data_IF_947988018985
#
_entry.id   IF_947988018985
#
_cell.length_a   1.000
_cell.length_b   1.000
_cell.length_c   1.000
_cell.angle_alpha   90.00
_cell.angle_beta   90.00
_cell.angle_gamma   90.00
#
_symmetry.space_group_name_H-M   'P 1'
#
loop_
_entity.id
_entity.type
_entity.pdbx_description
1 polymer ?
#
# COMPACT_ATOMS: atom_id res chain seq x y z
N UNK A 1 -34.16 35.26 28.91
CA UNK A 1 -32.76 35.60 28.55
C UNK A 1 -32.73 34.41 27.78
N UNK A 2 -32.30 34.20 26.50
CA UNK A 2 -31.70 32.84 26.23
C UNK A 2 -30.25 32.61 26.69
N UNK A 3 -29.99 31.85 26.96
CA UNK A 3 -28.72 31.51 27.92
C UNK A 3 -27.84 30.59 26.53
N UNK A 4 -28.10 30.40 24.88
CA UNK A 4 -27.27 29.39 24.70
C UNK A 4 -26.85 30.53 23.43
N UNK A 5 -25.46 30.67 22.86
CA UNK A 5 -24.56 31.35 22.16
C UNK A 5 -25.18 30.62 20.44
N UNK A 6 -25.38 31.28 19.37
CA UNK A 6 -25.43 30.71 18.57
C UNK A 6 -23.79 29.95 18.03
N UNK A 7 -23.70 28.67 16.95
CA UNK A 7 -22.62 28.00 16.99
C UNK A 7 -21.97 28.91 16.40
N UNK A 8 -22.36 30.13 15.34
CA UNK A 8 -22.10 31.04 14.64
C UNK A 8 -21.32 31.79 15.62
N UNK A 9 -21.62 32.16 16.64
CA UNK A 9 -20.99 33.28 17.74
C UNK A 9 -19.86 32.50 18.44
N UNK A 10 -19.75 31.17 18.39
CA UNK A 10 -18.91 30.24 18.82
C UNK A 10 -17.58 29.84 18.41
N UNK A 11 -18.19 29.96 17.22
CA UNK A 11 -16.75 28.99 15.86
C UNK A 11 -16.19 30.59 15.66
N UNK A 12 -15.20 30.72 15.88
CA UNK A 12 -14.02 32.04 15.47
C UNK A 12 -13.76 32.03 14.38
N UNK A 13 -13.11 33.21 13.40
CA UNK A 13 -12.79 33.20 12.13
C UNK A 13 -11.32 32.21 12.47
N UNK A 14 -11.64 31.26 11.27
CA UNK A 14 -10.38 30.15 10.93
C UNK A 14 -9.80 30.61 9.70
N UNK A 15 -8.96 30.57 9.77
CA UNK A 15 -7.79 31.54 8.73
C UNK A 15 -7.88 30.30 7.75
N UNK A 16 -8.20 29.46 7.57
CA UNK A 16 -8.32 28.36 6.52
C UNK A 16 -10.29 27.94 6.82
N UNK A 17 -10.82 28.57 6.21
CA UNK A 17 -12.51 28.77 6.05
C UNK A 17 -13.29 26.84 7.01
N UNK A 18 -14.07 27.36 7.70
CA UNK A 18 -14.92 26.04 8.52
C UNK A 18 -14.69 24.69 7.78
N UNK A 19 -13.78 23.93 7.76
CA UNK A 19 -13.81 22.43 7.59
C UNK A 19 -12.83 21.65 8.23
N UNK A 20 -13.14 21.49 9.32
CA UNK A 20 -12.61 20.40 10.22
C UNK A 20 -12.84 19.30 9.42
N UNK A 21 -11.95 18.90 8.25
CA UNK A 21 -12.28 18.20 6.92
C UNK A 21 -11.21 17.24 7.10
N UNK A 22 -11.07 16.14 6.65
CA UNK A 22 -10.43 14.99 6.78
C UNK A 22 -8.68 15.84 5.84
N UNK A 23 -7.44 15.25 5.66
CA UNK A 23 -6.64 15.58 4.89
C UNK A 23 -7.14 15.33 4.12
N UNK A 24 -6.56 16.22 2.81
CA UNK A 24 -6.79 16.45 1.72
C UNK A 24 -6.32 15.38 0.89
N UNK A 25 -7.02 15.24 0.18
CA UNK A 25 -6.78 13.61 -1.44
C UNK A 25 -5.81 14.04 -2.00
N UNK A 26 -4.42 13.26 -1.67
CA UNK A 26 -3.53 13.71 -2.47
C UNK A 26 -3.00 13.75 -3.82
N UNK A 27 -2.53 14.03 -4.48
CA UNK A 27 -2.67 14.61 -6.04
C UNK A 27 -2.68 13.41 -6.75
N UNK A 28 -3.45 13.08 -7.41
CA UNK A 28 -3.06 11.47 -8.29
C UNK A 28 -2.40 11.37 -9.35
N UNK A 29 -1.96 12.73 -10.02
CA UNK A 29 -1.35 12.59 -11.34
C UNK A 29 0.20 12.87 -10.45
N UNK A 30 0.46 13.63 -9.75
CA UNK A 30 1.52 13.36 -8.71
C UNK A 30 1.94 12.09 -8.56
N UNK A 31 0.60 11.45 -8.03
CA UNK A 31 1.36 9.85 -7.92
C UNK A 31 1.70 9.13 -8.68
N UNK A 32 0.86 9.16 -9.84
CA UNK A 32 1.14 7.92 -10.81
C UNK A 32 2.68 8.69 -11.64
N UNK A 33 2.84 9.86 -11.51
CA UNK A 33 4.18 10.14 -12.28
C UNK A 33 5.41 9.26 -11.09
N UNK A 34 4.93 9.44 -9.79
CA UNK A 34 6.02 9.09 -8.68
C UNK A 34 6.33 6.94 -9.16
N UNK A 35 5.08 7.00 -9.02
CA UNK A 35 5.02 5.43 -9.67
C UNK A 35 5.67 4.80 -10.97
N UNK A 36 5.37 5.80 -12.02
CA UNK A 36 6.54 5.51 -13.20
C UNK A 36 7.74 5.64 -12.48
N UNK A 37 8.51 6.79 -12.10
CA UNK A 37 10.05 6.50 -12.13
C UNK A 37 10.23 5.51 -11.09
N UNK A 38 9.42 5.22 -10.31
CA UNK A 38 10.02 4.07 -8.79
C UNK A 38 10.17 2.71 -9.91
N UNK A 39 9.61 2.22 -10.85
CA UNK A 39 9.25 1.39 -11.53
C UNK A 39 10.80 1.65 -12.12
N UNK A 40 10.56 2.73 -13.22
CA UNK A 40 12.05 2.78 -14.17
C UNK A 40 13.14 2.44 -13.33
N UNK A 41 13.23 3.14 -11.86
CA UNK A 41 14.68 3.01 -11.14
C UNK A 41 14.74 1.39 -11.11
N UNK A 42 13.74 0.58 -10.58
CA UNK A 42 13.86 -0.52 -10.07
C UNK A 42 13.67 -1.41 -11.68
N UNK A 43 13.99 -1.25 -12.86
CA UNK A 43 14.17 -1.70 -14.03
C UNK A 43 13.13 -2.57 -14.06
N UNK A 44 11.77 -2.45 -13.72
CA UNK A 44 10.64 -2.77 -13.66
C UNK A 44 9.19 -2.41 -14.93
N UNK A 45 8.48 -2.51 -16.21
CA UNK A 45 8.13 -1.82 -17.18
C UNK A 45 7.09 -1.55 -16.53
N UNK A 46 7.20 0.18 -17.00
CA UNK A 46 6.53 1.50 -16.31
C UNK A 46 4.98 1.20 -16.90
N UNK A 47 5.07 0.56 -17.93
CA UNK A 47 3.47 0.14 -18.55
C UNK A 47 3.04 -1.29 -18.36
N UNK A 48 1.50 -1.39 -17.55
CA UNK A 48 0.97 -2.34 -16.85
C UNK A 48 0.95 -3.47 -18.39
N UNK A 49 1.17 -4.66 -17.95
CA UNK A 49 0.72 -5.93 -18.59
C UNK A 49 0.02 -5.61 -19.44
N UNK A 50 -0.71 -6.26 -20.55
CA UNK A 50 -1.90 -6.22 -21.70
C UNK A 50 -2.92 -7.75 -20.82
N UNK A 51 -2.51 -8.27 -20.64
CA UNK A 51 -2.71 -9.21 -19.37
C UNK A 51 -1.95 -9.74 -18.15
N UNK A 52 -2.77 -9.10 -17.23
CA UNK A 52 -1.79 -8.92 -16.03
C UNK A 52 -1.86 -10.35 -15.23
N UNK A 53 -3.27 -11.68 -15.66
CA UNK A 53 -3.54 -12.87 -15.18
C UNK A 53 -2.30 -13.26 -16.03
N UNK A 54 -2.61 -13.70 -17.17
CA UNK A 54 -1.30 -14.45 -17.63
C UNK A 54 -0.03 -14.41 -17.18
N UNK A 55 0.38 -12.98 -16.83
CA UNK A 55 1.99 -13.16 -16.39
C UNK A 55 1.75 -13.60 -14.84
N UNK A 56 0.99 -13.57 -14.09
CA UNK A 56 0.88 -13.84 -12.94
C UNK A 56 0.50 -15.60 -12.63
N UNK A 57 0.11 -15.97 -13.74
CA UNK A 57 -0.19 -17.84 -13.83
C UNK A 57 1.20 -17.98 -14.08
N UNK A 58 1.50 -17.31 -15.39
CA UNK A 58 3.34 -17.91 -15.83
C UNK A 58 4.38 -17.75 -14.66
N UNK A 59 4.69 -16.62 -13.68
CA UNK A 59 5.15 -16.44 -12.80
C UNK A 59 4.66 -17.89 -11.79
N UNK A 60 3.71 -18.30 -11.88
CA UNK A 60 3.42 -19.23 -10.01
C UNK A 60 3.42 -20.37 -11.04
N UNK A 61 3.40 -20.86 -12.25
CA UNK A 61 4.07 -22.16 -12.80
C UNK A 61 5.50 -22.69 -12.50
N UNK A 62 6.33 -21.31 -12.60
CA UNK A 62 8.01 -21.09 -12.64
C UNK A 62 8.21 -21.71 -10.94
N UNK A 63 7.34 -20.58 -10.39
CA UNK A 63 7.56 -21.46 -8.85
C UNK A 63 7.16 -22.36 -8.30
N UNK A 64 6.08 -22.89 -9.13
CA UNK A 64 5.91 -24.63 -8.64
C UNK A 64 6.87 -26.01 -9.07
N UNK A 65 7.43 -24.93 -9.90
CA UNK A 65 8.87 -25.78 -10.96
C UNK A 65 9.85 -25.44 -10.18
N UNK A 66 10.32 -24.75 -9.93
CA UNK A 66 11.01 -24.39 -8.69
C UNK A 66 11.14 -24.96 -7.46
N UNK A 67 10.33 -24.77 -7.03
CA UNK A 67 9.52 -26.26 -5.74
C UNK A 67 9.80 -27.58 -5.97
N UNK A 68 9.28 -28.11 -6.91
CA UNK A 68 9.17 -29.50 -7.41
C UNK A 68 10.62 -29.91 -7.51
N UNK A 69 11.74 -29.45 -8.26
CA UNK A 69 12.84 -29.44 -8.64
C UNK A 69 13.74 -29.36 -7.00
N UNK A 70 13.70 -29.00 -6.11
CA UNK A 70 13.81 -28.34 -4.96
C UNK A 70 15.05 -27.32 -4.85
N UNK A 71 14.67 -26.62 -6.22
CA UNK A 71 15.66 -25.11 -6.35
C UNK A 71 15.42 -24.08 -5.44
N UNK A 72 13.92 -23.90 -4.64
CA UNK A 72 13.17 -23.13 -4.25
C UNK A 72 12.78 -24.05 -2.92
N UNK A 73 13.24 -22.94 -1.47
CA UNK A 73 13.08 -24.06 -0.24
C UNK A 73 11.40 -23.88 -0.13
N UNK A 74 11.04 -25.08 0.20
CA UNK A 74 9.10 -24.60 0.78
C UNK A 74 8.96 -24.80 2.12
N UNK A 75 8.14 -23.71 2.76
CA UNK A 75 8.37 -23.32 4.29
C UNK A 75 7.36 -24.71 5.05
N UNK A 76 8.20 -25.82 4.92
CA UNK A 76 7.83 -27.48 5.12
C UNK A 76 7.53 -27.58 6.66
N UNK A 77 8.63 -26.17 7.85
CA UNK A 77 8.59 -26.50 9.28
C UNK A 77 7.22 -26.06 9.49
N UNK A 78 6.47 -27.09 10.20
CA UNK A 78 5.58 -26.51 10.81
C UNK A 78 5.51 -25.33 12.60
N UNK A 79 4.49 -24.83 12.27
CA UNK A 79 4.29 -23.86 13.13
C UNK A 79 5.24 -24.33 14.08
N UNK A 80 5.58 -25.23 14.70
CA UNK A 80 6.21 -25.77 16.15
C UNK A 80 7.59 -25.25 16.16
N UNK A 81 8.06 -25.77 14.84
CA UNK A 81 9.91 -25.83 14.46
C UNK A 81 9.65 -24.33 13.89
N UNK A 82 9.07 -23.43 13.92
CA UNK A 82 9.59 -22.46 13.01
C UNK A 82 10.38 -21.55 14.58
N UNK A 83 11.45 -20.96 14.05
CA UNK A 83 12.26 -20.26 15.47
C UNK A 83 11.50 -18.81 15.17
N UNK A 84 10.33 -18.88 16.46
CA UNK A 84 9.86 -17.17 16.98
C UNK A 84 10.90 -15.75 16.54
N UNK A 85 10.76 -14.92 15.66
CA UNK A 85 11.83 -14.53 15.67
C UNK A 85 12.29 -13.57 17.20
N UNK A 86 13.61 -13.73 17.26
CA UNK A 86 14.22 -13.18 18.62
C UNK A 86 13.68 -11.76 18.96
N UNK A 87 12.63 -12.18 20.09
CA UNK A 87 12.20 -10.86 21.21
C UNK A 87 13.24 -10.10 21.66
N UNK A 88 14.25 -9.76 21.01
CA UNK A 88 15.16 -8.37 21.76
C UNK A 88 14.84 -7.47 21.20
N UNK A 89 14.25 -6.52 22.11
CA UNK A 89 13.86 -5.13 22.28
C UNK A 89 14.63 -4.20 23.03
#
# INVERSE_FOLDING_TARGET
MTHHKSNEAVGGETETGRGRGMPRRPDQEALERRTVLDREEAGLPTRAPEDPDAVYRAVREQVDHEVDTGSMPTGTAPRRDRGFPPTRY
#
